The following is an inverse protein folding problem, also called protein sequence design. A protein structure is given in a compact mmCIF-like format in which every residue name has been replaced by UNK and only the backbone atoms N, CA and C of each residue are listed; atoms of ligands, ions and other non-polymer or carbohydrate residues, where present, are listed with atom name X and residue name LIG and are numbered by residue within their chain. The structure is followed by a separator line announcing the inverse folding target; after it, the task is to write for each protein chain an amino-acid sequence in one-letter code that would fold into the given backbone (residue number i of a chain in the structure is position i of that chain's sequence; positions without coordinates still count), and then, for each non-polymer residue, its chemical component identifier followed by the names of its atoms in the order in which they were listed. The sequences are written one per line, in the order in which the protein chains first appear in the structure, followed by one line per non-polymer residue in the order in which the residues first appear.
data_IF_841018732336
#
_entry.id   IF_841018732336
#
_cell.length_a   1.000
_cell.length_b   1.000
_cell.length_c   1.000
_cell.angle_alpha   90.00
_cell.angle_beta   90.00
_cell.angle_gamma   90.00
#
_symmetry.space_group_name_H-M   'P 1'
#
loop_
_entity.id
_entity.type
_entity.pdbx_description
1 polymer ?
#
# COMPACT_ATOMS: atom_id res chain seq x y z
N UNK A 1 -22.86 -10.86 -6.79
CA UNK A 1 -22.86 -11.04 -8.09
C UNK A 1 -21.44 -10.83 -8.74
N UNK A 2 -20.18 -10.34 -8.57
CA UNK A 2 -19.28 -9.61 -8.21
C UNK A 2 -18.38 -11.02 -8.28
N UNK A 3 -18.20 -11.19 -6.80
CA UNK A 3 -18.10 -12.80 -6.72
C UNK A 3 -18.28 -14.34 -7.66
N UNK A 4 -19.00 -14.23 -7.60
CA UNK A 4 -19.56 -15.09 -8.82
C UNK A 4 -18.61 -15.37 -10.47
N UNK A 5 -18.86 -13.98 -10.75
CA UNK A 5 -17.58 -13.47 -11.43
C UNK A 5 -16.18 -13.59 -11.86
N UNK A 6 -15.64 -13.31 -10.18
CA UNK A 6 -13.92 -13.44 -10.34
C UNK A 6 -13.81 -15.35 -10.19
N UNK A 7 -14.83 -16.43 -9.65
CA UNK A 7 -14.86 -17.53 -9.13
C UNK A 7 -14.55 -18.26 -10.74
N UNK A 8 -15.55 -17.56 -11.79
CA UNK A 8 -15.53 -18.30 -13.57
C UNK A 8 -14.15 -17.97 -14.01
N UNK A 9 -13.27 -16.80 -13.70
CA UNK A 9 -12.65 -16.06 -13.96
C UNK A 9 -11.04 -17.12 -13.45
N UNK A 10 -11.17 -17.77 -12.35
CA UNK A 10 -10.44 -18.62 -11.26
C UNK A 10 -9.19 -17.29 -10.26
N UNK A 11 -10.24 -16.23 -9.98
CA UNK A 11 -9.66 -15.34 -9.45
C UNK A 11 -9.86 -15.60 -7.88
N UNK A 12 -8.45 -15.81 -6.79
CA UNK A 12 -8.83 -15.46 -5.87
C UNK A 12 -8.43 -14.03 -4.75
N UNK A 13 -8.42 -13.29 -4.98
CA UNK A 13 -8.60 -11.96 -4.41
C UNK A 13 -9.03 -10.87 -5.04
N UNK A 14 -9.94 -10.34 -4.27
CA UNK A 14 -10.56 -8.47 -4.50
C UNK A 14 -10.20 -7.96 -3.71
N UNK A 15 -9.65 -7.05 -4.10
CA UNK A 15 -8.59 -5.92 -3.50
C UNK A 15 -10.01 -4.63 -3.70
N UNK A 16 -10.24 -4.19 -2.49
CA UNK A 16 -10.87 -3.25 -1.63
C UNK A 16 -9.67 -1.74 -1.29
N UNK A 17 -10.56 -0.38 -1.48
CA UNK A 17 -9.71 0.25 -0.79
C UNK A 17 -11.00 1.56 -0.18
N UNK A 18 -10.37 2.07 1.23
CA UNK A 18 -11.98 2.89 1.35
C UNK A 18 -11.02 4.37 0.61
N UNK A 19 -12.08 4.71 0.20
CA UNK A 19 -12.34 5.77 -0.55
C UNK A 19 -12.66 6.87 -0.43
N UNK A 20 -13.06 6.87 1.13
CA UNK A 20 -14.01 8.36 2.08
C UNK A 20 -13.73 9.22 2.63
N UNK A 21 -12.27 9.15 2.80
CA UNK A 21 -11.56 10.28 3.88
C UNK A 21 -10.50 11.04 3.08
N UNK A 22 -10.28 10.90 1.71
CA UNK A 22 -9.13 11.45 1.04
C UNK A 22 -9.68 13.67 1.14
N UNK A 23 -10.95 14.10 1.32
CA UNK A 23 -11.18 15.35 1.28
C UNK A 23 -11.22 15.75 2.72
N UNK A 24 -11.42 14.63 3.80
CA UNK A 24 -11.16 14.85 5.21
C UNK A 24 -10.24 15.60 6.00
N UNK A 25 -10.42 16.79 6.40
CA UNK A 25 -9.06 17.78 6.93
C UNK A 25 -8.97 17.12 8.50
N UNK A 26 -9.92 16.15 9.13
CA UNK A 26 -9.06 15.44 10.53
C UNK A 26 -10.06 14.57 10.54
N UNK A 27 -9.59 13.39 10.69
CA UNK A 27 -9.90 11.66 10.98
C UNK A 27 -10.69 12.01 12.61
N UNK A 28 -10.37 12.62 13.01
CA UNK A 28 -11.18 12.62 14.86
C UNK A 28 -12.62 12.42 14.70
N UNK A 29 -13.03 13.46 13.25
CA UNK A 29 -14.69 13.43 13.13
C UNK A 29 -15.13 12.57 12.54
N UNK A 30 -14.47 11.57 12.09
CA UNK A 30 -14.87 10.71 11.21
C UNK A 30 -14.84 8.87 12.02
N UNK A 31 -14.50 8.84 13.12
CA UNK A 31 -14.64 7.59 14.34
C UNK A 31 -15.65 6.58 14.00
N UNK A 32 -17.04 7.46 14.25
CA UNK A 32 -18.28 6.40 13.79
C UNK A 32 -17.97 6.00 12.19
N UNK A 33 -17.65 6.56 11.05
CA UNK A 33 -17.35 6.20 9.81
C UNK A 33 -16.82 4.91 9.69
N UNK A 34 -14.99 5.16 10.50
CA UNK A 34 -13.74 4.25 10.49
C UNK A 34 -14.68 2.60 11.23
N UNK A 35 -15.71 3.00 12.18
CA UNK A 35 -15.80 2.06 13.30
C UNK A 35 -16.85 1.24 11.75
N UNK A 36 -17.94 1.62 11.39
CA UNK A 36 -18.55 1.31 10.41
C UNK A 36 -17.70 0.24 9.21
N UNK A 37 -16.66 1.18 8.50
CA UNK A 37 -15.62 0.76 7.79
C UNK A 37 -15.10 -0.93 7.99
N UNK A 38 -14.40 -1.07 9.14
CA UNK A 38 -14.46 -1.89 10.07
C UNK A 38 -15.14 -2.99 9.98
N UNK A 39 -15.87 -2.79 10.28
CA UNK A 39 -17.41 -3.91 10.46
C UNK A 39 -17.79 -4.51 8.91
N UNK A 40 -17.64 -3.38 8.19
CA UNK A 40 -18.09 -3.85 7.04
C UNK A 40 -17.37 -4.50 6.20
N UNK A 41 -15.74 -4.31 6.30
CA UNK A 41 -14.92 -4.92 5.68
C UNK A 41 -14.80 -6.46 6.12
N UNK A 42 -14.91 -6.60 7.77
CA UNK A 42 -14.74 -7.68 8.29
C UNK A 42 -16.11 -8.55 8.33
N UNK A 43 -17.16 -7.79 7.66
CA UNK A 43 -18.39 -9.07 6.91
C UNK A 43 -18.69 -9.29 5.63
N UNK A 44 -17.62 -8.41 5.22
CA UNK A 44 -17.41 -8.69 3.63
C UNK A 44 -16.18 -9.68 3.07
N UNK A 45 -15.20 -9.81 4.18
CA UNK A 45 -14.02 -10.50 4.04
C UNK A 45 -14.67 -12.23 4.05
N UNK A 46 -15.51 -12.09 5.37
CA UNK A 46 -15.93 -13.29 6.21
C UNK A 46 -16.80 -13.64 4.82
N UNK A 47 -17.88 -13.45 4.47
CA UNK A 47 -18.65 -13.57 3.40
C UNK A 47 -18.23 -14.31 2.03
N UNK A 48 -17.01 -13.17 1.91
CA UNK A 48 -16.23 -13.84 0.61
C UNK A 48 -15.33 -14.77 0.36
N UNK A 49 -14.99 -15.01 1.62
CA UNK A 49 -14.03 -16.11 2.19
C UNK A 49 -14.62 -17.20 1.43
N UNK A 50 -15.67 -17.36 2.55
CA UNK A 50 -16.73 -18.69 3.53
C UNK A 50 -17.90 -18.92 1.88
N UNK A 51 -18.38 -18.29 1.12
CA UNK A 51 -19.10 -18.44 0.39
C UNK A 51 -18.67 -18.66 -0.94
N UNK A 52 -17.13 -18.17 -1.29
CA UNK A 52 -16.73 -18.04 -2.74
C UNK A 52 -15.33 -18.48 -2.75
N UNK A 53 -14.60 -18.38 -1.84
CA UNK A 53 -12.84 -19.06 -2.18
C UNK A 53 -12.32 -17.78 -1.73
N UNK A 54 -13.30 -16.44 -1.99
CA UNK A 54 -12.62 -15.48 -2.84
C UNK A 54 -11.62 -14.52 -1.44
N UNK A 55 -10.35 -14.41 -1.19
CA UNK A 55 -9.84 -13.52 -0.30
C UNK A 55 -10.10 -11.90 -0.68
N UNK A 56 -10.73 -11.21 0.48
CA UNK A 56 -10.80 -9.46 0.33
C UNK A 56 -9.55 -9.29 0.95
N UNK A 57 -9.23 -8.65 -0.11
CA UNK A 57 -7.69 -7.53 0.48
C UNK A 57 -8.10 -6.03 0.52
N UNK A 58 -7.87 -5.71 1.91
CA UNK A 58 -7.73 -3.86 2.14
C UNK A 58 -6.43 -3.48 1.58
N UNK A 59 -6.70 -2.47 0.65
CA UNK A 59 -5.38 -1.67 0.20
C UNK A 59 -5.51 -0.23 0.56
N UNK A 60 -4.60 -0.32 1.98
CA UNK A 60 -3.92 1.22 2.56
C UNK A 60 -4.06 2.08 1.39
N UNK A 61 -4.84 3.38 1.82
CA UNK A 61 -4.39 5.03 0.97
C UNK A 61 -4.20 5.58 1.87
N UNK A 62 -3.01 6.29 1.32
CA UNK A 62 -2.61 7.17 2.08
C UNK A 62 -3.50 8.66 2.32
N UNK A 63 -4.02 9.01 3.27
CA UNK A 63 -5.04 9.93 3.83
C UNK A 63 -6.30 9.00 3.84
N UNK A 64 -6.59 8.06 4.31
CA UNK A 64 -7.38 7.63 4.17
C UNK A 64 -8.56 7.07 5.41
N UNK A 65 -9.06 6.53 5.87
CA UNK A 65 -9.47 6.55 7.46
C UNK A 65 -8.81 5.40 7.72
N UNK A 66 -8.31 4.13 6.86
CA UNK A 66 -6.96 3.45 7.27
C UNK A 66 -5.76 3.36 6.90
N UNK A 67 -5.18 3.65 7.40
CA UNK A 67 -3.88 4.17 6.70
C UNK A 67 -2.66 4.06 8.11
N UNK A 68 -2.84 4.09 9.17
CA UNK A 68 -1.81 4.21 10.42
C UNK A 68 -1.39 2.62 10.76
N UNK A 69 -0.34 2.57 11.72
CA UNK A 69 0.21 1.28 11.68
C UNK A 69 -1.10 0.40 12.55
N UNK A 70 -1.62 1.11 13.87
CA UNK A 70 -2.81 0.46 14.51
C UNK A 70 -4.02 0.52 13.87
N UNK A 71 -4.33 1.12 12.54
CA UNK A 71 -5.56 1.23 12.06
C UNK A 71 -5.56 -0.11 10.95
N UNK A 72 -4.21 -0.55 10.28
CA UNK A 72 -3.97 -1.65 9.98
C UNK A 72 -4.04 -2.91 10.56
N UNK A 73 -3.08 -3.09 11.93
CA UNK A 73 -3.40 -4.14 12.69
C UNK A 73 -5.03 -4.65 13.64
N UNK A 74 -6.28 -3.19 13.27
CA UNK A 74 -7.38 -4.19 13.29
C UNK A 74 -7.80 -4.17 12.10
N UNK A 75 -7.08 -4.34 10.70
CA UNK A 75 -7.74 -4.90 9.94
C UNK A 75 -7.36 -6.70 10.03
N UNK A 76 -5.86 -7.08 10.89
CA UNK A 76 -5.51 -8.33 11.00
C UNK A 76 -6.31 -8.60 12.34
N UNK A 77 -6.62 -7.73 13.29
CA UNK A 77 -7.39 -8.67 14.21
C UNK A 77 -8.73 -9.33 13.88
N UNK A 78 -9.19 -8.61 12.75
CA UNK A 78 -10.76 -9.09 12.12
C UNK A 78 -10.60 -10.42 11.12
N UNK A 79 -9.00 -10.74 10.94
CA UNK A 79 -9.01 -11.88 10.12
C UNK A 79 -8.83 -11.54 8.87
N UNK A 80 -8.26 -10.12 8.72
CA UNK A 80 -8.50 -9.86 7.24
C UNK A 80 -6.98 -9.92 6.71
N UNK A 81 -6.77 -10.21 5.77
CA UNK A 81 -5.23 -9.87 4.68
C UNK A 81 -5.57 -8.04 4.03
N UNK A 82 -4.25 -7.63 3.69
CA UNK A 82 -3.79 -6.70 3.33
C UNK A 82 -3.66 -6.55 1.88
N UNK A 83 -3.23 -5.94 0.74
CA UNK A 83 -2.79 -5.27 -0.20
C UNK A 83 -1.45 -4.62 0.36
N UNK A 84 -0.56 -4.73 0.86
CA UNK A 84 0.13 -3.68 1.70
C UNK A 84 0.83 -3.06 0.53
N UNK A 85 0.65 -1.98 0.20
CA UNK A 85 1.54 -1.02 -0.82
C UNK A 85 2.47 -0.16 0.09
N UNK A 86 3.77 -0.84 0.22
CA UNK A 86 4.95 -0.08 1.13
C UNK A 86 5.20 1.63 1.24
N UNK A 87 4.75 1.65 0.07
CA UNK A 87 4.71 3.11 0.03
C UNK A 87 3.82 4.38 0.32
N UNK A 88 2.67 3.81 0.53
CA UNK A 88 1.69 4.81 1.21
C UNK A 88 1.91 4.37 2.64
N UNK A 89 2.18 3.17 3.05
CA UNK A 89 2.56 2.84 4.08
C UNK A 89 3.62 3.56 5.20
N UNK A 90 4.73 3.76 3.93
CA UNK A 90 5.84 4.61 4.78
C UNK A 90 5.63 6.05 4.89
N UNK A 91 4.63 6.44 3.52
CA UNK A 91 4.53 7.91 3.44
C UNK A 91 3.07 8.12 4.76
N UNK A 92 2.63 7.10 5.35
CA UNK A 92 2.13 7.29 6.64
C UNK A 92 2.36 7.28 8.01
N UNK A 93 3.10 6.45 7.75
CA UNK A 93 4.06 6.08 9.51
C UNK A 93 5.75 6.09 9.23
N UNK A 94 6.54 6.12 7.72
CA UNK A 94 7.72 6.46 8.04
C UNK A 94 8.31 7.74 7.91
N UNK A 95 9.36 7.74 8.31
CA UNK A 95 10.64 9.20 8.44
C UNK A 95 10.92 9.49 6.46
N UNK A 96 11.66 10.81 7.07
CA UNK A 96 11.62 11.07 5.50
C UNK A 96 13.45 10.57 5.19
N UNK A 97 14.24 9.75 5.96
CA UNK A 97 15.56 9.72 5.41
C UNK A 97 15.51 8.22 5.11
N UNK A 98 16.65 8.01 3.75
CA UNK A 98 17.04 6.69 3.42
C UNK A 98 17.20 5.90 4.21
N UNK A 99 16.54 4.43 3.96
CA UNK A 99 16.88 3.35 4.51
C UNK A 99 15.43 3.14 5.37
N UNK A 100 14.41 3.90 5.43
CA UNK A 100 13.51 3.76 6.23
C UNK A 100 12.75 2.33 6.42
N UNK A 101 12.88 1.83 7.74
CA UNK A 101 12.43 0.79 8.05
C UNK A 101 10.58 0.50 8.80
N UNK A 102 10.41 1.00 8.45
CA UNK A 102 8.85 1.30 8.68
C UNK A 102 7.84 0.44 8.01
N UNK A 103 7.95 0.35 6.81
CA UNK A 103 7.24 -0.46 6.03
C UNK A 103 7.80 -2.19 5.83
N UNK A 104 9.29 -2.09 6.09
CA UNK A 104 9.57 -3.71 6.36
C UNK A 104 9.82 -4.16 7.46
N UNK A 105 9.23 -3.23 8.66
CA UNK A 105 9.38 -3.68 10.04
C UNK A 105 7.65 -4.07 10.43
N UNK A 106 6.48 -3.48 9.70
CA UNK A 106 5.49 -4.07 9.71
C UNK A 106 5.59 -5.41 8.41
N UNK A 107 6.08 -5.86 7.61
CA UNK A 107 5.49 -6.48 6.69
C UNK A 107 6.49 -7.75 7.63
N UNK A 108 7.16 -7.64 7.56
CA UNK A 108 8.36 -8.86 8.94
C UNK A 108 6.82 -9.16 10.09
N UNK A 109 6.64 -8.41 10.44
CA UNK A 109 5.53 -8.45 12.02
C UNK A 109 4.24 -9.11 11.06
N UNK A 110 3.60 -8.91 10.23
CA UNK A 110 2.51 -9.85 9.48
C UNK A 110 2.64 -10.25 8.44
N UNK A 111 3.45 -10.64 7.82
CA UNK A 111 3.50 -11.27 6.55
C UNK A 111 2.69 -12.55 6.48
N UNK A 112 1.58 -13.02 7.11
CA UNK A 112 0.86 -13.91 7.42
C UNK A 112 -0.43 -13.70 6.41
N UNK A 113 -0.77 -12.14 6.81
CA UNK A 113 -1.77 -11.51 6.74
C UNK A 113 -1.48 -10.71 5.34
N UNK A 114 -0.56 -10.87 4.45
CA UNK A 114 0.04 -10.00 3.02
C UNK A 114 0.61 -11.30 2.36
N UNK A 115 -0.41 -11.07 1.40
CA UNK A 115 -0.74 -12.17 0.41
C UNK A 115 0.05 -11.29 -0.68
N UNK A 116 -0.43 -10.07 -1.06
CA UNK A 116 -0.44 -9.00 -2.31
C UNK A 116 0.25 -7.36 -1.60
N UNK A 117 1.59 -7.35 -2.83
CA UNK A 117 2.27 -6.28 -2.38
C UNK A 117 2.41 -5.22 -3.15
N UNK A 118 2.42 -4.39 -2.99
CA UNK A 118 2.37 -2.85 -4.08
C UNK A 118 3.95 -2.50 -4.21
N UNK A 119 4.51 -2.46 -4.85
CA UNK A 119 6.12 -1.88 -4.86
C UNK A 119 5.79 -0.39 -5.50
N UNK A 120 6.13 0.64 -4.30
CA UNK A 120 6.37 1.94 -4.46
C UNK A 120 7.10 2.62 -3.52
N UNK A 121 7.66 4.01 -3.71
CA UNK A 121 8.92 4.38 -2.74
C UNK A 121 8.36 6.06 -2.96
N UNK A 122 8.63 6.58 -1.67
CA UNK A 122 8.29 7.57 -1.31
C UNK A 122 9.42 8.18 -1.56
N UNK A 123 9.42 9.93 -1.59
CA UNK A 123 10.40 10.93 -1.91
C UNK A 123 10.65 11.69 -0.75
N UNK A 124 11.97 11.44 0.03
CA UNK A 124 12.48 11.94 1.01
C UNK A 124 12.61 13.21 1.35
N UNK A 125 12.44 14.06 -0.03
CA UNK A 125 12.63 15.48 0.16
C UNK A 125 11.49 16.01 0.28
N UNK A 126 10.16 15.39 -0.62
CA UNK A 126 8.77 15.68 -0.51
C UNK A 126 8.45 15.34 0.99
N UNK A 127 8.80 14.36 1.26
CA UNK A 127 8.29 13.94 2.74
C UNK A 127 9.04 14.76 4.34
N UNK A 128 9.74 14.97 3.74
CA UNK A 128 10.54 15.98 5.12
C UNK A 128 9.96 17.64 5.17
N UNK A 129 9.46 17.44 3.49
CA UNK A 129 8.84 19.41 3.67
C UNK A 129 7.34 18.69 4.02
N UNK A 130 6.38 18.05 3.72
CA UNK A 130 5.32 17.30 4.86
C UNK A 130 5.34 17.66 6.17
N UNK A 131 6.91 16.34 6.99
CA UNK A 131 6.65 16.87 8.39
C UNK A 131 6.66 17.55 9.32
N UNK A 132 7.77 18.29 8.44
CA UNK A 132 8.03 19.81 8.94
C UNK A 132 6.80 20.69 8.71
N UNK A 133 6.38 20.65 8.43
CA UNK A 133 4.98 21.49 8.06
C UNK A 133 5.46 22.68 6.97
N UNK A 134 6.27 22.33 6.15
CA UNK A 134 6.58 23.12 4.83
C UNK A 134 5.66 23.12 3.82
N UNK A 135 4.77 21.82 3.65
CA UNK A 135 3.63 22.11 2.49
C UNK A 135 2.47 21.87 2.97
N UNK A 136 1.50 22.67 2.68
CA UNK A 136 -0.06 22.52 2.75
C UNK A 136 -0.68 20.56 2.46
N UNK A 137 -1.65 20.31 3.04
CA UNK A 137 -1.89 19.13 2.52
C UNK A 137 -2.23 18.97 0.99
N UNK A 138 -3.14 20.02 0.17
CA UNK A 138 -3.30 20.49 -0.63
C UNK A 138 -2.10 21.64 -1.74
N UNK A 139 -1.05 21.00 -1.06
CA UNK A 139 0.01 21.73 -2.16
C UNK A 139 0.23 21.09 -3.27
N UNK A 140 0.23 21.56 -4.48
CA UNK A 140 0.48 20.52 -5.90
C UNK A 140 1.69 19.83 -5.87
N UNK A 141 2.73 20.09 -4.90
CA UNK A 141 4.25 19.29 -4.77
C UNK A 141 3.40 17.90 -4.09
N UNK A 142 2.86 17.80 -3.32
CA UNK A 142 1.89 16.24 -2.58
C UNK A 142 1.89 15.50 -3.69
N UNK A 143 1.26 16.02 -4.63
CA UNK A 143 1.50 14.74 -5.94
C UNK A 143 2.60 14.06 -6.23
N UNK A 144 3.71 14.59 -6.06
CA UNK A 144 5.02 13.89 -6.33
C UNK A 144 5.80 13.07 -5.46
N UNK A 145 5.04 13.18 -4.22
CA UNK A 145 5.72 12.18 -3.17
C UNK A 145 6.02 11.06 -3.44
N UNK A 146 5.11 10.41 -4.62
CA UNK A 146 5.56 8.63 -4.87
C UNK A 146 6.47 9.31 -5.68
N UNK A 147 7.99 8.76 -5.67
CA UNK A 147 8.97 8.65 -6.40
C UNK A 147 9.80 7.24 -7.40
N UNK A 148 9.92 6.99 -8.08
CA UNK A 148 10.89 5.56 -8.56
C UNK A 148 11.25 5.14 -7.85
N UNK A 149 11.27 3.86 -7.46
CA UNK A 149 11.85 2.95 -6.50
C UNK A 149 13.07 3.08 -6.37
N UNK A 150 14.63 3.17 -7.26
CA UNK A 150 15.57 3.15 -6.58
C UNK A 150 15.82 4.92 -5.97
N UNK A 151 14.82 5.72 -6.39
CA UNK A 151 15.57 7.14 -5.58
C UNK A 151 14.28 7.59 -4.23
N UNK A 152 14.13 6.35 -3.67
CA UNK A 152 12.83 6.84 -2.24
C UNK A 152 13.69 6.32 -1.33
N UNK A 153 13.29 6.54 -0.40
CA UNK A 153 13.46 6.35 1.24
C UNK A 153 13.59 4.73 1.78
N UNK A 154 12.70 4.19 0.93
CA UNK A 154 12.66 2.57 1.02
C UNK A 154 13.44 1.96 0.47
N UNK A 155 14.67 1.29 1.39
CA UNK A 155 15.75 0.12 0.59
C UNK A 155 14.98 -1.32 0.17
N UNK A 156 15.18 -0.85 -1.26
CA UNK A 156 14.54 -2.38 -1.93
C UNK A 156 15.75 -3.60 -1.93
N UNK A 157 16.66 -3.13 -1.67
CA UNK A 157 17.62 -4.47 -1.44
C UNK A 157 17.56 -4.82 0.22
N UNK A 158 17.19 -4.18 0.79
CA UNK A 158 16.71 -4.60 2.13
C UNK A 158 15.26 -5.59 1.74
N UNK A 159 14.68 -4.77 1.16
CA UNK A 159 13.16 -5.54 1.28
C UNK A 159 13.46 -6.42 0.18
N UNK A 160 14.11 -7.06 -0.60
CA UNK A 160 14.53 -7.95 -1.08
C UNK A 160 14.63 -9.53 -0.06
N UNK A 161 15.66 -8.85 0.38
CA UNK A 161 16.60 -9.79 1.69
C UNK A 161 15.34 -10.43 2.51
N UNK A 162 14.59 -8.91 2.99
CA UNK A 162 13.61 -9.67 3.64
C UNK A 162 12.99 -10.53 2.84
N UNK A 163 11.80 -10.93 2.27
CA UNK A 163 10.90 -11.58 1.17
C UNK A 163 11.97 -12.75 0.86
N UNK A 164 13.18 -13.10 0.38
CA UNK A 164 14.00 -14.27 0.37
C UNK A 164 14.32 -14.82 1.94
N UNK A 165 14.22 -14.06 2.79
CA UNK A 165 14.37 -14.57 3.93
C UNK A 165 13.22 -15.42 4.83
N UNK A 166 12.03 -14.42 4.26
CA UNK A 166 10.27 -14.57 4.74
C UNK A 166 9.62 -16.00 3.93
N UNK A 167 10.21 -16.16 2.62
CA UNK A 167 10.03 -17.14 1.98
C UNK A 167 8.73 -16.54 1.23
N UNK A 168 8.82 -15.45 0.92
CA UNK A 168 7.35 -15.21 0.41
C UNK A 168 6.91 -15.65 -0.91
N UNK A 169 5.92 -16.13 -0.87
CA UNK A 169 5.17 -16.50 -2.24
C UNK A 169 3.78 -15.98 -2.69
N UNK A 170 3.72 -14.51 -2.12
CA UNK A 170 2.90 -14.02 -2.36
C UNK A 170 2.37 -13.20 -4.06
N UNK A 171 2.13 -12.28 -4.49
CA UNK A 171 1.81 -11.60 -5.94
C UNK A 171 2.75 -9.67 -5.22
N UNK A 172 3.38 -10.13 -6.36
CA UNK A 172 3.89 -8.25 -6.02
C UNK A 172 4.08 -7.51 -7.38
N UNK A 173 3.49 -6.15 -7.52
CA UNK A 173 3.03 -5.30 -8.08
C UNK A 173 3.87 -3.92 -7.87
N UNK A 174 4.42 -3.38 -9.25
CA UNK A 174 4.85 -2.35 -9.41
C UNK A 174 3.77 -1.40 -9.37
N UNK A 175 3.42 -0.37 -8.61
CA UNK A 175 2.71 0.90 -8.49
C UNK A 175 3.34 2.32 -8.71
N UNK A 176 2.78 2.73 -9.41
CA UNK A 176 3.57 3.81 -9.78
C UNK A 176 2.80 5.44 -9.69
N UNK A 177 2.41 6.11 -8.82
CA UNK A 177 1.95 7.36 -9.14
C UNK A 177 2.55 8.49 -9.35
N UNK A 178 1.93 8.85 -10.64
CA UNK A 178 2.46 9.62 -11.45
C UNK A 178 1.45 10.77 -12.34
N UNK A 179 0.42 11.84 -11.64
CA UNK A 179 -0.82 12.03 -12.01
C UNK A 179 -0.46 12.89 -13.36
N UNK A 180 0.62 13.57 -13.32
CA UNK A 180 0.84 14.51 -14.24
C UNK A 180 1.93 13.91 -15.41
N UNK A 181 2.46 12.78 -15.39
CA UNK A 181 2.95 12.42 -16.40
C UNK A 181 1.83 12.14 -17.53
N UNK A 182 2.44 12.28 -18.65
CA UNK A 182 1.56 11.21 -20.45
C UNK A 182 2.12 9.78 -20.28
N UNK A 183 1.39 9.46 -20.60
CA UNK A 183 1.22 7.63 -20.61
C UNK A 183 2.82 7.60 -21.41
N UNK A 184 3.31 8.25 -22.36
CA UNK A 184 4.64 7.67 -22.91
C UNK A 184 6.12 7.97 -21.14
N UNK A 185 5.70 8.99 -20.48
CA UNK A 185 6.40 9.33 -19.37
C UNK A 185 6.21 8.17 -18.02
N UNK A 186 4.62 7.60 -17.98
CA UNK A 186 4.34 6.83 -17.02
C UNK A 186 5.25 5.46 -17.59
N UNK A 187 5.39 5.39 -18.86
CA UNK A 187 6.11 3.83 -19.41
C UNK A 187 6.83 3.75 -19.39
N UNK A 188 7.86 5.10 -19.33
CA UNK A 188 9.33 5.15 -19.46
C UNK A 188 9.42 4.37 -17.46
N UNK A 189 8.89 5.43 -16.83
CA UNK A 189 9.05 5.07 -15.48
C UNK A 189 8.97 3.69 -14.87
N UNK A 190 7.99 3.06 -15.34
CA UNK A 190 7.25 1.61 -15.09
C UNK A 190 8.53 0.91 -15.92
N UNK A 191 9.61 1.23 -16.91
CA UNK A 191 10.24 0.48 -17.15
C UNK A 191 11.58 0.47 -16.40
N UNK A 192 11.74 1.72 -15.98
CA UNK A 192 12.87 2.15 -14.92
C UNK A 192 12.70 1.46 -13.86
N UNK A 193 11.49 1.43 -13.22
CA UNK A 193 11.63 0.71 -11.68
C UNK A 193 11.16 -1.38 -12.15
N UNK A 194 10.82 -1.63 -13.18
CA UNK A 194 11.35 -2.86 -13.73
C UNK A 194 12.86 -3.19 -13.95
N UNK A 195 13.69 -2.48 -14.52
CA UNK A 195 15.05 -2.37 -14.47
C UNK A 195 16.00 -2.58 -13.38
N UNK A 196 15.16 -1.71 -12.32
CA UNK A 196 15.48 -1.29 -11.14
C UNK A 196 15.64 -3.00 -10.36
N UNK A 197 14.19 -3.06 -10.00
CA UNK A 197 14.25 -4.96 -9.24
C UNK A 197 14.53 -6.20 -9.79
N UNK A 198 14.85 -5.98 -11.39
CA UNK A 198 15.57 -6.93 -11.91
C UNK A 198 17.19 -7.04 -11.76
N UNK A 199 17.35 -5.72 -11.52
CA UNK A 199 18.86 -5.43 -11.21
C UNK A 199 19.52 -5.92 -10.12
N UNK A 200 18.42 -5.77 -9.16
CA UNK A 200 18.24 -6.15 -7.35
C UNK A 200 18.19 -7.18 -7.48
N UNK A 201 17.34 -8.34 -8.38
CA UNK A 201 17.32 -9.72 -8.26
C UNK A 201 16.17 -9.81 -7.17
N UNK A 202 15.12 -8.58 -6.95
CA UNK A 202 13.97 -8.34 -6.40
C UNK A 202 12.95 -9.72 -7.36
N UNK A 203 13.24 -9.37 -8.39
CA UNK A 203 12.09 -10.06 -10.01
C UNK A 203 12.99 -11.04 -10.97
N UNK A 204 12.83 -11.93 -11.24
CA UNK A 204 13.31 -12.50 -12.46
C UNK A 204 12.58 -11.78 -13.76
#
# INVERSE_FOLDING_TARGET
DLCKRLQAFDVHYLMTMDGTAMDCKTKAGLKEQQIRTYKLFGEMGSYCRDTYGIEVLMHPERRSLIETREELERLIDLDLCICFDNGHYAAANGNWKQGDRSALDFLEAHIDHIPYLHFKNVSGEIRKMEMEGALAPDDPRMDDIMCDLEDGIIDYEAYRDLLDRLNFRGVGIIEQDCPHATTQEAFEKAKKNLAYLQKIHLIQ
#
